data_IF_300451979487
#
_entry.id   IF_300451979487
#
_cell.length_a   1.000
_cell.length_b   1.000
_cell.length_c   1.000
_cell.angle_alpha   90.00
_cell.angle_beta   90.00
_cell.angle_gamma   90.00
#
_symmetry.space_group_name_H-M   'P 1'
#
loop_
_entity.id
_entity.type
_entity.pdbx_description
1 polymer ?
#
# COMPACT_ATOMS: atom_id res chain seq x y z
N UNK A 1 33.04 -35.08 -11.73
CA UNK A 1 32.58 -34.17 -10.75
C UNK A 1 31.77 -32.97 -11.66
N UNK A 2 30.62 -33.05 -12.56
CA UNK A 2 29.81 -32.35 -12.85
C UNK A 2 28.97 -31.66 -12.14
N UNK A 3 29.78 -30.02 -11.83
CA UNK A 3 28.97 -28.94 -11.75
C UNK A 3 27.27 -28.97 -11.98
N UNK A 4 26.37 -29.12 -11.19
CA UNK A 4 24.91 -28.75 -11.74
C UNK A 4 25.13 -26.96 -11.42
N UNK A 5 24.89 -26.69 -12.48
CA UNK A 5 24.49 -25.66 -13.09
C UNK A 5 23.12 -25.04 -12.28
N UNK A 6 22.55 -24.36 -11.49
CA UNK A 6 21.59 -23.93 -10.72
C UNK A 6 19.91 -24.20 -11.89
N UNK A 7 19.45 -24.60 -11.40
CA UNK A 7 18.11 -24.46 -11.71
C UNK A 7 17.66 -22.59 -11.62
N UNK A 8 17.32 -22.41 -13.15
CA UNK A 8 16.79 -21.04 -12.91
C UNK A 8 15.71 -21.36 -12.00
N UNK A 9 15.32 -20.60 -10.92
CA UNK A 9 14.10 -20.63 -10.27
C UNK A 9 13.31 -19.81 -11.13
N UNK A 10 11.87 -20.52 -11.18
CA UNK A 10 11.08 -20.04 -11.94
C UNK A 10 10.83 -18.30 -11.27
N UNK A 11 10.96 -17.59 -12.20
CA UNK A 11 10.68 -16.08 -12.09
C UNK A 11 9.47 -16.53 -12.21
N UNK A 12 8.64 -16.05 -11.14
CA UNK A 12 7.55 -15.23 -11.21
C UNK A 12 7.01 -14.26 -11.58
N UNK A 13 5.89 -14.58 -12.64
CA UNK A 13 5.68 -13.10 -13.16
C UNK A 13 5.41 -12.14 -12.47
N UNK A 14 5.90 -10.72 -12.15
CA UNK A 14 5.10 -9.77 -11.25
C UNK A 14 3.66 -9.47 -11.77
N UNK A 15 2.70 -9.03 -11.00
CA UNK A 15 1.55 -8.85 -11.68
C UNK A 15 1.45 -7.38 -11.90
N UNK A 16 2.32 -6.45 -11.46
CA UNK A 16 2.16 -5.12 -11.57
C UNK A 16 3.67 -4.98 -11.73
N UNK A 17 3.93 -4.26 -13.13
CA UNK A 17 4.99 -3.88 -13.75
C UNK A 17 5.77 -2.61 -12.95
N UNK A 18 4.69 -2.03 -12.74
CA UNK A 18 5.03 -0.45 -12.39
C UNK A 18 5.11 -0.57 -10.91
N UNK A 19 5.56 -1.97 -9.88
CA UNK A 19 5.78 -2.11 -8.54
C UNK A 19 7.42 -2.20 -8.22
N UNK A 20 8.25 -1.71 -9.68
CA UNK A 20 9.29 -1.82 -9.48
C UNK A 20 10.60 -3.85 -9.48
N UNK A 21 9.36 -4.14 -8.73
CA UNK A 21 10.66 -5.67 -8.56
C UNK A 21 11.96 -5.72 -9.37
N UNK A 22 11.92 -5.78 -10.66
CA UNK A 22 13.10 -5.37 -11.73
C UNK A 22 14.29 -4.77 -11.42
N UNK A 23 13.73 -3.63 -10.37
CA UNK A 23 15.01 -2.62 -9.71
C UNK A 23 15.91 -3.61 -8.71
N UNK A 24 14.89 -4.39 -7.87
CA UNK A 24 15.46 -5.66 -6.75
C UNK A 24 15.52 -7.21 -6.71
N UNK A 25 15.92 -7.58 -5.49
CA UNK A 25 16.20 -8.80 -5.49
C UNK A 25 16.08 -9.56 -4.18
N UNK A 26 15.05 -10.42 -4.05
CA UNK A 26 14.99 -11.40 -2.85
C UNK A 26 16.27 -11.41 -2.32
N UNK A 27 16.38 -11.20 -0.36
CA UNK A 27 17.55 -11.89 -0.06
C UNK A 27 17.08 -13.16 0.51
N UNK A 28 18.31 -14.11 0.97
CA UNK A 28 17.54 -15.46 1.98
C UNK A 28 16.18 -15.77 2.22
N UNK A 29 16.09 -14.61 3.06
CA UNK A 29 15.03 -14.45 3.84
C UNK A 29 13.04 -14.08 2.74
N UNK A 30 13.76 -14.04 1.84
CA UNK A 30 12.30 -13.93 0.78
C UNK A 30 12.17 -11.97 0.60
N UNK A 31 12.78 -11.40 1.76
CA UNK A 31 12.35 -10.19 1.53
C UNK A 31 13.08 -9.39 0.44
N UNK A 32 13.26 -7.84 0.32
CA UNK A 32 13.48 -7.15 -0.62
C UNK A 32 14.43 -6.26 0.13
N UNK A 33 15.73 -6.36 -0.95
CA UNK A 33 17.08 -5.64 -0.85
C UNK A 33 16.77 -4.22 -1.11
N UNK A 34 17.82 -3.55 -0.60
CA UNK A 34 17.99 -2.38 -0.72
C UNK A 34 19.24 -2.21 -2.01
N UNK A 35 18.79 -2.75 -3.19
CA UNK A 35 19.65 -2.42 -4.53
C UNK A 35 19.86 -1.34 -4.86
N UNK A 36 21.18 -1.07 -5.68
CA UNK A 36 21.80 -0.13 -6.18
C UNK A 36 20.42 0.55 -6.99
N UNK A 37 20.18 0.20 -8.03
CA UNK A 37 18.82 0.29 -8.98
C UNK A 37 17.54 0.56 -8.83
N UNK A 38 17.29 0.00 -7.25
CA UNK A 38 15.63 0.69 -6.57
C UNK A 38 16.14 2.02 -6.26
N UNK A 39 17.42 2.20 -5.56
CA UNK A 39 17.92 3.59 -4.90
C UNK A 39 18.20 4.67 -6.64
N UNK A 40 18.64 4.14 -7.02
CA UNK A 40 18.90 5.23 -8.34
C UNK A 40 17.19 5.29 -9.13
N UNK A 41 15.94 4.33 -9.05
CA UNK A 41 15.33 4.87 -9.83
C UNK A 41 14.33 6.39 -8.64
N UNK A 42 14.83 6.82 -7.54
CA UNK A 42 14.58 7.64 -6.89
C UNK A 42 14.77 8.66 -6.91
N UNK A 43 15.94 8.96 -7.21
CA UNK A 43 17.82 9.97 -7.78
C UNK A 43 16.79 10.41 -9.12
N UNK A 44 16.41 9.55 -10.57
CA UNK A 44 15.66 9.82 -11.54
C UNK A 44 14.44 10.46 -11.57
N UNK A 45 13.67 10.76 -9.93
CA UNK A 45 12.71 11.65 -10.52
C UNK A 45 12.90 13.11 -10.46
N UNK A 46 12.03 14.10 -10.89
CA UNK A 46 12.19 15.12 -11.30
C UNK A 46 12.16 15.89 -10.34
N UNK A 47 12.01 15.74 -8.89
CA UNK A 47 12.24 16.66 -7.68
C UNK A 47 13.65 16.75 -7.69
N UNK A 48 14.42 15.58 -8.05
CA UNK A 48 16.40 15.70 -7.62
C UNK A 48 17.11 15.65 -8.78
N UNK A 49 16.50 15.26 -10.00
CA UNK A 49 17.22 14.74 -11.65
C UNK A 49 17.76 16.76 -11.54
N UNK A 50 19.10 16.80 -11.87
CA UNK A 50 18.96 18.06 -12.35
C UNK A 50 18.66 18.75 -13.61
N UNK A 51 18.50 19.65 -13.48
CA UNK A 51 18.48 20.41 -15.01
C UNK A 51 19.37 21.71 -15.49
N UNK A 52 19.16 21.94 -16.95
CA UNK A 52 20.33 22.34 -17.62
C UNK A 52 20.52 23.53 -16.78
N UNK A 53 19.82 24.43 -15.78
CA UNK A 53 20.33 25.32 -14.75
C UNK A 53 20.63 24.96 -13.51
N UNK A 54 20.53 23.85 -13.03
CA UNK A 54 21.05 23.70 -11.86
C UNK A 54 22.53 23.25 -11.92
N UNK A 55 22.91 24.17 -10.71
CA UNK A 55 24.34 24.53 -10.12
C UNK A 55 25.77 23.36 -9.82
N UNK A 56 26.85 23.30 -10.56
CA UNK A 56 27.56 22.44 -10.81
C UNK A 56 27.90 21.57 -9.57
N UNK A 57 27.77 21.89 -8.29
CA UNK A 57 27.44 21.70 -7.14
C UNK A 57 26.16 20.20 -7.00
N UNK A 58 25.32 20.85 -7.66
CA UNK A 58 23.56 19.59 -7.59
C UNK A 58 24.15 18.66 -9.28
N UNK A 59 24.61 18.92 -9.98
CA UNK A 59 25.60 17.86 -10.78
C UNK A 59 26.62 17.01 -10.46
N UNK A 60 27.29 17.55 -9.56
CA UNK A 60 28.39 16.90 -9.35
C UNK A 60 27.86 15.49 -8.34
N UNK A 61 27.17 15.90 -7.22
CA UNK A 61 26.13 15.30 -6.23
C UNK A 61 25.51 14.14 -6.96
N UNK A 62 24.76 14.54 -7.90
CA UNK A 62 23.75 13.49 -8.56
C UNK A 62 24.56 12.29 -9.32
N UNK A 63 25.73 13.09 -9.82
CA UNK A 63 26.70 12.39 -10.92
C UNK A 63 27.08 10.97 -9.73
N UNK A 64 27.73 11.40 -8.72
CA UNK A 64 28.40 11.08 -7.77
C UNK A 64 27.82 9.76 -7.16
N UNK A 65 25.91 9.78 -6.79
CA UNK A 65 24.87 9.34 -6.48
C UNK A 65 24.67 7.89 -7.48
N UNK A 66 24.34 8.83 -8.95
CA UNK A 66 23.92 7.21 -10.34
C UNK A 66 25.37 6.49 -10.01
N UNK A 67 26.62 6.97 -10.31
CA UNK A 67 27.90 5.76 -10.26
C UNK A 67 27.54 4.72 -8.43
N UNK A 68 27.53 5.67 -7.59
CA UNK A 68 27.86 5.09 -6.26
C UNK A 68 26.13 4.76 -5.62
N UNK A 69 25.33 4.60 -5.65
CA UNK A 69 24.20 4.92 -4.92
C UNK A 69 24.01 4.94 -3.48
N UNK A 70 24.23 4.42 -2.75
CA UNK A 70 24.78 4.24 -1.67
C UNK A 70 25.65 5.46 -0.62
N UNK A 71 26.84 5.85 -1.35
CA UNK A 71 27.35 6.93 -1.03
C UNK A 71 26.92 7.79 -0.11
N UNK A 72 27.82 8.05 1.18
CA UNK A 72 27.58 9.03 1.79
C UNK A 72 27.73 10.43 1.77
N UNK A 73 26.76 11.23 1.80
CA UNK A 73 26.86 12.90 1.30
C UNK A 73 26.41 13.50 2.73
N UNK A 74 27.59 14.58 2.76
CA UNK A 74 27.87 15.30 3.87
C UNK A 74 27.06 16.79 4.17
N UNK A 75 26.33 17.09 5.37
CA UNK A 75 25.55 18.49 5.81
C UNK A 75 26.27 19.61 4.58
N UNK A 76 27.35 19.71 3.93
CA UNK A 76 28.26 20.17 3.84
C UNK A 76 28.30 20.43 2.27
N UNK A 77 28.09 19.16 1.98
CA UNK A 77 27.93 18.74 0.05
C UNK A 77 26.36 19.43 -0.40
N UNK A 78 25.33 19.13 0.75
CA UNK A 78 23.78 19.76 0.31
C UNK A 78 23.96 21.24 0.73
N UNK A 79 24.62 21.95 1.56
CA UNK A 79 24.86 23.42 2.03
C UNK A 79 25.59 24.02 0.92
N UNK A 80 26.04 23.22 0.06
CA UNK A 80 26.83 23.83 -1.22
C UNK A 80 25.63 24.00 -2.53
N UNK A 81 24.71 23.07 -2.44
CA UNK A 81 23.87 23.63 -3.41
C UNK A 81 22.99 24.95 -3.91
N UNK A 82 23.42 25.31 -4.54
CA UNK A 82 23.14 26.96 -4.58
C UNK A 82 21.23 26.75 -4.29
N UNK A 83 20.31 26.13 -4.77
CA UNK A 83 18.71 26.20 -4.73
C UNK A 83 18.85 25.56 -3.29
N UNK A 84 18.06 26.09 -2.45
CA UNK A 84 17.77 25.57 -1.29
C UNK A 84 16.74 24.43 -1.33
N UNK A 85 15.59 24.93 -2.28
CA UNK A 85 14.85 23.82 -2.13
C UNK A 85 15.39 22.34 -2.84
N UNK A 86 15.93 22.53 -3.63
CA UNK A 86 16.91 21.12 -4.35
C UNK A 86 17.86 20.70 -3.05
N UNK A 87 17.97 21.69 -2.22
CA UNK A 87 18.98 21.16 -1.24
C UNK A 87 18.07 19.94 0.02
N UNK A 88 16.97 20.78 -0.15
CA UNK A 88 15.96 20.30 1.03
C UNK A 88 15.76 18.65 0.27
N UNK A 89 14.73 18.95 -1.00
CA UNK A 89 14.72 17.39 -1.46
C UNK A 89 15.75 16.19 -1.41
N UNK A 90 16.85 17.05 -1.80
CA UNK A 90 17.84 15.86 -1.61
C UNK A 90 17.66 15.41 0.26
N UNK A 91 17.77 16.29 0.83
CA UNK A 91 17.90 15.95 2.55
C UNK A 91 16.71 15.17 2.62
N UNK A 92 15.42 15.15 2.09
CA UNK A 92 14.46 14.11 2.41
C UNK A 92 14.65 12.90 1.55
N UNK A 93 15.18 13.06 0.21
CA UNK A 93 15.14 11.83 -0.12
C UNK A 93 16.53 10.87 0.64
N UNK A 94 17.61 11.60 0.79
CA UNK A 94 19.02 10.72 1.40
C UNK A 94 18.64 10.50 3.00
N UNK A 95 17.61 11.06 3.53
CA UNK A 95 17.60 10.90 5.24
C UNK A 95 16.35 9.39 4.95
N UNK A 96 15.65 9.17 3.96
CA UNK A 96 15.21 8.13 3.41
C UNK A 96 16.01 6.92 2.94
N UNK A 97 17.04 7.03 2.27
CA UNK A 97 17.50 6.45 1.76
C UNK A 97 18.97 5.54 2.53
N UNK A 98 19.01 6.38 3.56
CA UNK A 98 20.34 6.23 4.81
C UNK A 98 19.07 5.42 5.89
N UNK A 99 17.88 5.55 5.83
CA UNK A 99 16.81 4.56 6.58
C UNK A 99 16.68 2.92 6.04
N UNK A 100 16.17 3.11 4.89
CA UNK A 100 16.38 1.64 4.26
C UNK A 100 17.60 0.69 4.21
N UNK A 101 18.81 1.65 3.99
CA UNK A 101 20.34 1.12 3.99
C UNK A 101 20.32 0.64 5.26
N UNK A 102 20.25 1.27 6.24
CA UNK A 102 20.55 1.17 7.90
C UNK A 102 19.68 -0.27 8.22
N UNK A 103 18.93 -0.43 8.02
CA UNK A 103 17.67 -1.64 8.38
C UNK A 103 17.75 -2.86 7.15
N UNK A 104 18.17 -2.54 6.00
CA UNK A 104 18.99 -4.11 5.17
C UNK A 104 18.15 -4.83 4.13
N UNK A 105 16.61 -4.22 4.36
CA UNK A 105 15.91 -4.80 3.58
C UNK A 105 14.86 -3.07 3.38
N UNK A 106 14.27 -3.44 2.22
CA UNK A 106 12.54 -2.50 2.22
C UNK A 106 11.43 -3.09 3.45
N UNK A 107 11.36 -4.23 3.47
CA UNK A 107 10.50 -4.96 4.33
C UNK A 107 10.92 -3.88 6.08
N UNK A 108 12.11 -4.32 6.05
CA UNK A 108 12.57 -4.11 7.53
C UNK A 108 12.16 -2.50 7.65
N UNK A 109 12.96 -1.65 6.13
CA UNK A 109 12.66 -0.28 6.14
C UNK A 109 11.85 0.01 6.52
N UNK A 110 10.29 -0.90 5.97
CA UNK A 110 9.12 -0.46 6.07
C UNK A 110 8.57 -0.20 7.73
N UNK A 111 9.09 -1.59 8.30
CA UNK A 111 8.11 -1.57 9.45
C UNK A 111 9.26 -0.36 10.13
N UNK A 112 9.85 -0.68 10.21
CA UNK A 112 10.72 1.30 11.12
C UNK A 112 10.19 2.10 10.74
N UNK A 113 9.80 2.26 9.54
CA UNK A 113 8.80 4.09 9.63
C UNK A 113 7.73 4.21 10.26
N UNK A 114 7.08 3.12 11.35
CA UNK A 114 6.52 2.96 12.55
C UNK A 114 6.91 3.36 13.30
N UNK A 115 8.36 3.54 14.00
CA UNK A 115 8.79 3.22 15.17
C UNK A 115 9.40 4.97 15.42
N UNK A 116 9.57 5.22 16.65
CA UNK A 116 10.03 6.34 17.55
C UNK A 116 11.52 6.42 16.77
N UNK A 117 11.69 7.90 16.11
CA UNK A 117 12.48 8.33 15.79
C UNK A 117 12.93 7.80 14.05
N UNK A 118 11.67 7.66 13.30
CA UNK A 118 11.89 7.38 12.39
C UNK A 118 12.29 8.99 11.15
N UNK A 119 12.85 8.66 10.03
CA UNK A 119 12.24 10.09 9.23
C UNK A 119 11.53 10.34 8.54
N UNK A 120 11.17 11.63 8.24
CA UNK A 120 10.00 11.99 7.72
C UNK A 120 9.73 11.41 6.04
N UNK A 121 9.14 10.81 5.78
CA UNK A 121 9.08 9.78 4.38
C UNK A 121 7.37 10.39 3.83
N UNK A 122 8.01 11.54 3.02
CA UNK A 122 6.39 11.62 1.82
C UNK A 122 5.92 10.10 1.85
N UNK A 123 4.12 10.26 1.93
CA UNK A 123 3.01 9.57 1.50
C UNK A 123 3.17 8.62 0.57
N UNK A 124 3.79 9.15 -0.71
CA UNK A 124 4.12 8.29 -2.07
C UNK A 124 4.93 7.33 -1.75
N UNK A 125 5.96 7.77 -1.20
CA UNK A 125 7.28 6.74 -0.66
C UNK A 125 6.58 5.16 -0.15
N UNK A 126 5.69 5.51 0.89
CA UNK A 126 5.37 4.55 1.71
C UNK A 126 4.39 3.54 0.79
N UNK A 127 3.91 4.29 0.02
CA UNK A 127 2.94 3.73 -1.07
C UNK A 127 3.45 2.70 -2.26
N UNK A 128 4.44 3.24 -2.33
CA UNK A 128 5.49 2.36 -3.64
C UNK A 128 6.20 1.18 -2.61
N UNK A 129 6.75 1.42 -1.18
CA UNK A 129 6.77 0.42 -0.76
C UNK A 129 6.35 -0.68 -0.83
N UNK A 130 4.81 -0.31 -0.36
CA UNK A 130 3.95 -1.73 0.33
C UNK A 130 3.15 -2.12 -1.09
N UNK A 131 3.35 -1.22 -2.25
CA UNK A 131 3.10 -1.58 -3.78
C UNK A 131 4.09 -2.77 -3.93
N UNK A 132 5.52 -2.55 -3.82
CA UNK A 132 6.51 -3.01 -4.36
C UNK A 132 6.90 -4.51 -3.14
N UNK A 133 6.12 -4.16 -2.09
CA UNK A 133 5.88 -5.46 -0.97
C UNK A 133 4.73 -6.23 -1.40
N UNK A 134 3.97 -5.81 -1.66
CA UNK A 134 2.62 -6.68 -1.89
C UNK A 134 3.08 -7.07 -3.35
N UNK A 135 3.88 -6.82 -4.34
CA UNK A 135 4.17 -7.02 -5.73
C UNK A 135 4.50 -8.52 -5.18
N UNK A 136 5.68 -8.68 -4.67
CA UNK A 136 6.93 -9.68 -3.85
C UNK A 136 6.15 -10.81 -3.39
N UNK A 137 5.02 -10.30 -2.00
CA UNK A 137 4.33 -11.39 -1.52
C UNK A 137 3.26 -12.04 -2.55
N UNK A 138 3.04 -11.72 -3.78
CA UNK A 138 1.63 -12.14 -4.54
C UNK A 138 2.32 -12.82 -5.62
N UNK A 139 3.89 -12.88 -5.80
CA UNK A 139 4.58 -13.18 -6.71
C UNK A 139 3.44 -14.62 -7.06
N UNK A 140 3.43 -15.05 -8.91
CA UNK A 140 2.81 -15.89 -8.53
C UNK A 140 1.17 -16.36 -8.15
N UNK A 141 0.69 -15.11 -7.61
CA UNK A 141 -1.27 -15.39 -7.73
C UNK A 141 -1.69 -15.32 -8.61
N UNK A 142 -2.51 -16.59 -9.20
CA UNK A 142 -3.43 -16.56 -9.68
C UNK A 142 -5.06 -16.26 -9.51
N UNK A 143 -5.72 -16.37 -8.87
CA UNK A 143 -6.48 -15.20 -7.76
C UNK A 143 -6.80 -13.53 -8.27
N UNK A 144 -7.39 -13.48 -9.91
CA UNK A 144 -7.12 -11.90 -10.02
C UNK A 144 -8.46 -11.44 -8.97
N UNK A 145 -9.10 -11.84 -7.87
CA UNK A 145 -9.75 -10.94 -6.91
C UNK A 145 -8.50 -10.56 -5.99
N UNK A 146 -7.87 -11.56 -5.21
CA UNK A 146 -6.73 -11.10 -4.43
C UNK A 146 -5.87 -10.19 -5.19
N UNK A 147 -5.37 -10.04 -6.54
CA UNK A 147 -4.71 -9.19 -6.96
C UNK A 147 -5.13 -7.46 -6.53
N UNK A 148 -6.37 -7.82 -7.50
CA UNK A 148 -7.23 -6.59 -7.23
C UNK A 148 -7.45 -6.10 -6.15
N UNK A 149 -7.74 -6.84 -5.14
CA UNK A 149 -8.06 -6.60 -3.78
C UNK A 149 -7.10 -5.82 -2.56
N UNK A 150 -5.33 -6.06 -2.98
CA UNK A 150 -4.57 -6.15 -2.78
C UNK A 150 -3.95 -4.25 -3.38
N UNK A 151 -4.99 -3.91 -4.54
CA UNK A 151 -4.40 -2.57 -4.72
C UNK A 151 -4.62 -1.70 -3.53
N UNK A 152 -5.71 -1.86 -2.88
CA UNK A 152 -6.71 -1.35 -1.72
C UNK A 152 -5.54 -0.77 -0.64
N UNK A 153 -3.90 -1.81 -0.71
CA UNK A 153 -2.73 -1.47 0.50
C UNK A 153 -2.05 -0.05 0.18
N UNK A 154 -2.12 0.07 -1.27
CA UNK A 154 -1.16 1.08 -1.59
C UNK A 154 -1.95 2.11 -2.50
N UNK A 155 -3.21 2.26 -2.93
CA UNK A 155 -4.17 2.82 -3.88
C UNK A 155 -4.92 3.59 -2.81
N UNK A 156 -5.36 4.83 -2.71
CA UNK A 156 -6.75 5.26 -2.60
C UNK A 156 -7.76 4.67 -3.46
N UNK A 157 -8.83 4.05 -2.67
CA UNK A 157 -10.32 3.86 -3.84
C UNK A 157 -11.18 5.04 -3.53
N UNK A 158 -11.92 5.34 -4.50
CA UNK A 158 -13.39 5.98 -4.38
C UNK A 158 -14.33 4.75 -3.96
N UNK A 159 -15.30 5.29 -2.79
CA UNK A 159 -16.31 4.25 -2.84
C UNK A 159 -17.48 4.89 -3.65
N UNK A 160 -18.16 4.07 -4.07
CA UNK A 160 -19.44 4.57 -4.27
C UNK A 160 -20.40 3.39 -3.87
N UNK A 161 -21.30 3.95 -3.54
CA UNK A 161 -22.58 4.08 -2.64
C UNK A 161 -23.94 4.63 -3.57
N UNK A 162 -24.70 3.66 -4.55
CA UNK A 162 -26.11 3.28 -4.63
C UNK A 162 -26.85 2.23 -5.16
N UNK A 163 -28.05 2.60 -4.50
CA UNK A 163 -28.83 1.03 -4.54
C UNK A 163 -28.60 -0.10 -3.48
N UNK A 164 -27.69 0.36 -2.44
CA UNK A 164 -27.00 -0.94 -1.56
C UNK A 164 -26.04 -1.39 -2.05
N UNK A 165 -24.98 -1.25 -3.15
CA UNK A 165 -24.48 -1.40 -3.93
C UNK A 165 -22.98 -0.62 -3.08
N UNK A 166 -21.93 -1.58 -3.16
CA UNK A 166 -20.99 -0.56 -2.31
C UNK A 166 -19.74 -0.84 -3.52
N UNK A 167 -19.30 -0.29 -4.41
CA UNK A 167 -18.31 -0.38 -5.50
C UNK A 167 -16.70 0.63 -4.65
N UNK A 168 -15.74 -0.19 -5.52
CA UNK A 168 -14.35 0.47 -5.24
C UNK A 168 -13.92 0.41 -6.44
N UNK A 169 -13.29 1.81 -6.82
CA UNK A 169 -12.47 2.05 -8.13
C UNK A 169 -11.07 2.98 -7.48
N UNK A 170 -9.88 2.93 -8.26
CA UNK A 170 -9.07 3.65 -7.88
C UNK A 170 -9.55 5.28 -8.26
N UNK A 171 -9.15 5.94 -7.28
CA UNK A 171 -9.33 7.25 -6.96
C UNK A 171 -8.95 8.29 -8.05
N UNK A 172 -7.71 8.17 -8.23
CA UNK A 172 -6.64 8.69 -9.19
C UNK A 172 -7.38 8.54 -10.26
N UNK A 173 -7.87 6.98 -11.03
CA UNK A 173 -8.75 6.84 -12.49
C UNK A 173 -9.82 7.74 -12.34
N UNK A 174 -10.76 7.50 -11.02
CA UNK A 174 -12.05 8.05 -11.77
C UNK A 174 -11.57 9.76 -11.52
N UNK A 175 -10.60 10.14 -11.05
CA UNK A 175 -10.71 11.41 -11.13
C UNK A 175 -10.46 11.95 -12.23
N UNK A 176 -9.18 11.44 -12.82
CA UNK A 176 -8.63 11.52 -14.41
C UNK A 176 -10.07 11.41 -15.04
N UNK A 177 -10.27 10.40 -15.20
CA UNK A 177 -11.98 9.91 -16.17
C UNK A 177 -13.26 11.16 -15.63
N UNK A 178 -12.91 11.60 -14.77
CA UNK A 178 -14.38 13.17 -14.35
C UNK A 178 -13.82 13.93 -15.09
N UNK A 179 -12.41 14.89 -15.05
CA UNK A 179 -12.20 15.82 -15.57
C UNK A 179 -11.76 15.67 -17.31
N UNK A 180 -11.38 14.15 -17.86
CA UNK A 180 -11.79 14.25 -19.32
C UNK A 180 -12.57 13.36 -19.69
N UNK A 181 -13.81 13.16 -18.94
CA UNK A 181 -15.09 12.28 -19.58
C UNK A 181 -14.65 11.49 -20.21
N UNK A 182 -13.48 10.87 -19.56
CA UNK A 182 -13.50 8.90 -20.31
C UNK A 182 -12.86 9.01 -21.66
N UNK A 183 -12.74 10.22 -22.35
CA UNK A 183 -12.46 10.14 -23.61
C UNK A 183 -10.52 10.88 -23.61
N UNK A 184 -9.77 11.04 -22.66
CA UNK A 184 -8.70 11.67 -22.63
C UNK A 184 -8.70 13.57 -22.97
N UNK A 185 -7.82 13.79 -23.42
CA UNK A 185 -7.57 15.28 -24.11
C UNK A 185 -8.75 15.51 -24.81
N UNK A 186 -9.43 14.60 -25.65
CA UNK A 186 -10.62 15.06 -26.38
C UNK A 186 -11.85 15.53 -25.39
N UNK A 187 -12.35 14.95 -24.06
CA UNK A 187 -13.34 15.11 -23.01
C UNK A 187 -12.84 16.32 -22.19
N UNK A 188 -11.34 16.57 -22.35
CA UNK A 188 -11.26 18.08 -21.78
C UNK A 188 -11.67 18.98 -22.16
N UNK A 189 -11.61 19.11 -23.73
CA UNK A 189 -11.89 19.78 -24.42
C UNK A 189 -13.92 20.32 -24.27
N UNK A 190 -14.34 19.14 -24.27
CA UNK A 190 -15.82 19.03 -24.17
C UNK A 190 -15.97 19.83 -22.82
N UNK A 191 -15.48 18.98 -21.92
CA UNK A 191 -15.74 19.92 -20.76
C UNK A 191 -15.98 21.69 -20.81
N UNK A 192 -14.59 22.23 -21.23
CA UNK A 192 -14.49 23.73 -21.64
C UNK A 192 -15.35 24.16 -22.27
N UNK A 193 -15.95 23.57 -23.57
CA UNK A 193 -17.17 23.72 -23.96
C UNK A 193 -18.90 23.12 -23.30
N UNK A 194 -18.59 23.17 -21.90
CA UNK A 194 -20.21 23.25 -21.40
C UNK A 194 -20.87 21.85 -21.59
N UNK A 195 -20.20 20.65 -22.24
CA UNK A 195 -21.29 19.54 -22.97
C UNK A 195 -21.05 18.48 -21.32
N UNK A 196 -22.41 18.27 -20.78
CA UNK A 196 -22.63 17.11 -19.91
C UNK A 196 -21.71 15.98 -20.30
N UNK A 197 -21.16 15.49 -19.71
CA UNK A 197 -19.89 15.04 -19.90
C UNK A 197 -20.62 13.18 -19.55
N UNK A 198 -20.41 12.24 -20.31
CA UNK A 198 -20.83 10.71 -19.80
C UNK A 198 -20.53 10.00 -18.46
N UNK A 199 -21.34 9.57 -17.46
CA UNK A 199 -21.35 8.70 -16.72
C UNK A 199 -20.14 7.72 -17.09
N UNK A 200 -19.27 7.81 -16.31
CA UNK A 200 -17.53 6.63 -16.45
C UNK A 200 -17.98 5.65 -16.10
N UNK A 201 -18.12 4.58 -16.40
CA UNK A 201 -18.49 3.02 -16.11
C UNK A 201 -17.03 2.75 -16.33
N UNK A 202 -16.85 2.01 -15.26
CA UNK A 202 -15.54 1.43 -14.92
C UNK A 202 -15.50 -0.25 -15.33
N UNK A 203 -14.71 -1.06 -15.65
CA UNK A 203 -15.28 -2.11 -15.79
C UNK A 203 -15.34 -2.68 -14.13
N UNK A 204 -16.71 -3.42 -14.04
CA UNK A 204 -16.36 -4.19 -12.91
C UNK A 204 -16.10 -5.59 -13.04
N UNK A 205 -15.30 -5.81 -11.64
CA UNK A 205 -14.50 -7.30 -11.84
C UNK A 205 -15.41 -8.61 -11.57
N UNK A 206 -15.61 -9.23 -12.26
CA UNK A 206 -16.62 -10.47 -11.77
C UNK A 206 -16.02 -11.38 -12.07
N UNK A 207 -16.66 -13.11 -11.77
CA UNK A 207 -15.59 -14.51 -12.30
C UNK A 207 -15.73 -14.54 -13.35
N UNK A 208 -16.51 -14.06 -14.28
CA UNK A 208 -16.44 -14.44 -15.76
C UNK A 208 -15.80 -13.84 -16.64
N UNK A 209 -15.52 -12.85 -16.25
CA UNK A 209 -14.40 -11.02 -17.08
C UNK A 209 -12.81 -11.34 -15.93
N UNK A 210 -13.06 -11.92 -14.68
CA UNK A 210 -11.87 -12.14 -13.89
C UNK A 210 -10.44 -12.03 -14.32
N UNK A 211 -10.41 -12.55 -15.21
CA UNK A 211 -9.27 -13.09 -16.07
C UNK A 211 -8.22 -12.25 -17.00
N UNK A 212 -9.66 -10.87 -17.68
CA UNK A 212 -9.06 -10.11 -18.07
C UNK A 212 -8.26 -8.79 -17.47
N UNK A 213 -8.17 -9.31 -15.36
CA UNK A 213 -7.85 -8.00 -14.83
C UNK A 213 -6.35 -8.44 -15.23
N UNK A 214 -5.37 -9.59 -16.02
CA UNK A 214 -3.73 -9.48 -15.74
C UNK A 214 -3.55 -8.94 -16.52
N UNK A 215 -4.16 -8.54 -18.10
CA UNK A 215 -3.72 -7.80 -18.97
C UNK A 215 -3.44 -6.47 -18.54
N UNK A 216 -4.40 -6.06 -17.84
CA UNK A 216 -4.37 -4.23 -17.73
C UNK A 216 -4.23 -3.93 -16.21
N UNK A 217 -3.65 -4.85 -15.61
CA UNK A 217 -3.27 -4.88 -13.74
C UNK A 217 -2.76 -3.43 -13.65
N UNK A 218 -1.44 -2.97 -14.32
CA UNK A 218 -0.83 -1.79 -14.10
C UNK A 218 -1.46 -0.27 -14.59
N UNK A 219 -3.04 -0.48 -15.22
CA UNK A 219 -3.67 0.22 -15.15
C UNK A 219 -4.62 1.29 -14.29
N UNK A 220 -4.86 0.15 -13.54
CA UNK A 220 -5.69 0.38 -11.66
C UNK A 220 -7.18 0.59 -12.38
N UNK A 221 -7.93 0.35 -13.38
CA UNK A 221 -9.10 0.52 -14.25
C UNK A 221 -10.33 -0.37 -13.62
N UNK A 222 -10.31 -1.33 -13.11
CA UNK A 222 -11.26 -2.29 -12.90
C UNK A 222 -11.87 -1.98 -11.47
N UNK A 223 -13.48 -1.83 -11.49
CA UNK A 223 -13.81 -1.82 -10.73
C UNK A 223 -14.11 -3.16 -9.76
N UNK A 224 -14.26 -2.83 -8.23
CA UNK A 224 -14.21 -3.99 -7.14
C UNK A 224 -15.69 -4.06 -6.73
N UNK A 225 -16.54 -4.84 -7.01
CA UNK A 225 -18.21 -5.04 -6.26
C UNK A 225 -17.38 -5.44 -4.56
N UNK A 226 -17.79 -4.70 -3.55
CA UNK A 226 -17.33 -4.53 -2.38
C UNK A 226 -18.19 -5.01 -0.89
N UNK A 227 -19.38 -5.45 -1.81
CA UNK A 227 -20.69 -5.77 -0.81
C UNK A 227 -20.03 -7.27 -0.45
N UNK A 228 -20.78 -7.24 0.91
CA UNK A 228 -20.58 -8.34 1.82
C UNK A 228 -21.27 -9.72 0.58
N UNK A 229 -20.90 -10.90 0.94
CA UNK A 229 -21.16 -12.27 0.25
C UNK A 229 -20.70 -11.72 -1.13
N UNK A 230 -19.99 -10.86 -1.89
CA UNK A 230 -19.35 -10.72 -3.05
C UNK A 230 -17.91 -11.19 -2.61
N UNK A 231 -16.80 -11.63 -3.65
CA UNK A 231 -15.93 -12.41 -3.53
C UNK A 231 -14.83 -11.20 -3.09
N UNK A 232 -14.58 -9.89 -3.11
CA UNK A 232 -13.99 -8.62 -2.73
C UNK A 232 -13.52 -8.74 -1.59
N UNK A 233 -14.54 -9.05 -0.42
CA UNK A 233 -14.31 -8.62 0.59
C UNK A 233 -13.08 -10.01 1.02
N UNK A 234 -13.79 -11.18 0.72
CA UNK A 234 -12.87 -12.63 1.38
C UNK A 234 -11.29 -12.62 0.47
N UNK A 235 -11.46 -11.64 -0.70
CA UNK A 235 -9.97 -11.83 -1.37
C UNK A 235 -9.28 -10.61 -0.47
N UNK A 236 -10.19 -9.80 -0.17
CA UNK A 236 -9.10 -8.52 1.01
C UNK A 236 -8.67 -9.31 2.18
N UNK A 237 -9.40 -10.22 2.84
CA UNK A 237 -9.16 -10.92 3.96
C UNK A 237 -7.89 -11.56 3.87
N UNK A 238 -7.48 -12.59 2.70
CA UNK A 238 -6.37 -13.49 2.03
C UNK A 238 -5.27 -12.63 2.12
N UNK A 239 -5.61 -11.51 1.43
CA UNK A 239 -4.21 -10.35 1.47
C UNK A 239 -4.12 -9.88 2.62
N UNK A 240 -5.01 -9.71 3.92
CA UNK A 240 -4.12 -9.31 5.17
C UNK A 240 -3.49 -10.26 5.91
N UNK A 241 -4.22 -11.65 5.62
CA UNK A 241 -3.57 -12.87 6.21
C UNK A 241 -1.84 -12.90 5.63
N UNK A 242 -1.94 -12.83 4.20
CA UNK A 242 -0.38 -12.99 3.39
C UNK A 242 0.60 -12.13 4.51
N UNK A 243 0.20 -11.00 4.08
CA UNK A 243 0.35 -9.42 4.86
C UNK A 243 1.12 -9.92 6.14
N UNK A 244 0.12 -10.12 7.23
CA UNK A 244 0.30 -9.95 8.41
C UNK A 244 1.44 -12.13 8.38
N UNK A 245 1.28 -12.66 7.57
CA UNK A 245 2.57 -13.70 7.24
C UNK A 245 3.62 -13.69 6.82
N UNK A 246 3.73 -12.54 5.85
CA UNK A 246 4.87 -12.52 5.27
C UNK A 246 5.65 -11.42 6.13
N UNK A 247 5.08 -10.35 7.64
CA UNK A 247 6.36 -9.64 7.76
C UNK A 247 6.53 -11.05 9.37
N UNK A 248 5.72 -11.15 9.92
CA UNK A 248 5.59 -12.65 11.17
C UNK A 248 5.83 -13.71 11.37
N UNK A 249 5.48 -14.22 9.76
CA UNK A 249 5.44 -15.62 9.76
C UNK A 249 4.65 -16.11 10.67
N UNK A 250 3.36 -15.60 11.22
CA UNK A 250 2.09 -15.97 11.67
C UNK A 250 1.32 -16.08 10.61
N UNK A 251 0.54 -17.66 11.46
CA UNK A 251 -0.71 -17.53 10.59
C UNK A 251 -1.39 -17.28 11.56
N UNK A 252 -2.98 -16.31 10.15
CA UNK A 252 -3.83 -16.11 11.28
C UNK A 252 -5.04 -16.36 10.39
N UNK A 253 -6.64 -16.24 10.33
CA UNK A 253 -7.48 -16.64 9.97
C UNK A 253 -8.48 -15.40 9.88
N UNK A 254 -9.02 -14.73 8.57
CA UNK A 254 -9.79 -13.65 8.92
C UNK A 254 -10.51 -13.51 8.22
N UNK A 255 -12.09 -13.34 8.45
CA UNK A 255 -13.43 -13.43 7.41
C UNK A 255 -13.76 -12.77 7.68
N UNK A 256 -14.55 -11.73 6.70
CA UNK A 256 -15.63 -11.09 6.58
C UNK A 256 -16.67 -11.52 7.30
N UNK A 257 -17.87 -10.27 7.66
CA UNK A 257 -18.45 -10.00 8.52
C UNK A 257 -19.49 -8.44 8.17
N UNK A 258 -20.75 -9.13 8.30
CA UNK A 258 -21.97 -8.27 8.42
C UNK A 258 -21.99 -7.19 9.64
N UNK A 259 -21.61 -7.63 10.60
CA UNK A 259 -21.52 -6.87 11.59
C UNK A 259 -20.69 -7.54 13.00
N UNK A 260 -20.85 -6.75 14.06
CA UNK A 260 -19.88 -7.48 14.90
C UNK A 260 -21.28 -7.69 16.39
N UNK A 261 -21.37 -9.34 16.83
CA UNK A 261 -21.99 -9.04 18.32
C UNK A 261 -21.01 -9.82 19.07
N UNK A 262 -20.01 -9.30 19.81
CA UNK A 262 -19.44 -9.85 20.68
C UNK A 262 -19.59 -9.29 22.43
N UNK A 263 -19.89 -9.74 23.29
CA UNK A 263 -20.14 -9.32 24.43
C UNK A 263 -18.49 -9.37 25.41
N UNK A 264 -17.81 -9.64 25.00
CA UNK A 264 -16.31 -9.77 25.45
C UNK A 264 -15.18 -9.61 24.19
N UNK A 265 -15.77 -8.13 23.59
CA UNK A 265 -14.98 -7.58 22.41
C UNK A 265 -13.34 -7.09 23.31
N UNK A 266 -12.62 -8.04 23.11
CA UNK A 266 -11.27 -7.30 23.53
C UNK A 266 -10.25 -6.48 23.20
N UNK A 267 -10.23 -6.39 21.42
CA UNK A 267 -9.31 -5.83 20.48
C UNK A 267 -9.45 -5.53 19.04
N UNK A 268 -9.31 -4.48 18.57
CA UNK A 268 -9.66 -4.18 17.12
C UNK A 268 -8.69 -3.46 16.55
N UNK A 269 -8.81 -3.40 15.27
CA UNK A 269 -7.60 -2.51 14.46
C UNK A 269 -8.55 -2.15 13.57
N UNK A 270 -8.47 -0.45 13.59
CA UNK A 270 -9.34 0.03 12.33
C UNK A 270 -8.00 0.02 10.80
N UNK A 271 -8.48 -0.44 9.73
CA UNK A 271 -7.58 -0.36 8.66
C UNK A 271 -7.09 0.86 8.22
N UNK A 272 -8.09 1.72 8.14
CA UNK A 272 -8.17 3.18 8.23
C UNK A 272 -8.24 4.22 9.24
N UNK A 273 -8.14 5.38 9.30
CA UNK A 273 -8.12 6.71 10.31
C UNK A 273 -9.76 6.66 10.63
N UNK A 274 -10.35 6.47 9.47
CA UNK A 274 -11.85 6.20 10.10
C UNK A 274 -12.42 5.05 10.76
N UNK A 275 -12.04 4.14 10.43
CA UNK A 275 -12.66 3.13 11.02
C UNK A 275 -11.57 2.38 12.57
N UNK A 276 -11.16 3.41 12.52
CA UNK A 276 -9.88 3.43 13.94
C UNK A 276 -10.70 4.32 14.75
N UNK A 277 -11.59 5.56 14.54
CA UNK A 277 -12.03 6.36 14.97
C UNK A 277 -13.33 5.96 15.80
N UNK A 278 -14.20 5.68 14.77
CA UNK A 278 -15.21 4.15 15.13
C UNK A 278 -15.37 3.14 16.20
N UNK A 279 -14.15 2.84 15.96
CA UNK A 279 -14.18 1.27 16.40
C UNK A 279 -13.70 1.81 18.43
N UNK A 280 -12.58 2.73 18.31
CA UNK A 280 -12.31 3.19 19.44
C UNK A 280 -13.21 3.96 20.09
N UNK A 281 -14.45 4.61 19.60
CA UNK A 281 -15.47 5.39 20.21
C UNK A 281 -16.54 3.91 20.78
N UNK A 282 -17.23 2.94 20.16
CA UNK A 282 -17.72 2.29 20.51
C UNK A 282 -16.58 1.02 21.66
N UNK A 283 -15.51 0.73 21.66
CA UNK A 283 -14.93 0.44 22.27
C UNK A 283 -15.07 0.97 23.62
N UNK A 284 -14.71 2.30 23.69
CA UNK A 284 -14.49 3.33 25.16
C UNK A 284 -16.06 3.55 25.38
N UNK A 285 -17.46 3.19 24.91
CA UNK A 285 -18.67 3.08 25.13
C UNK A 285 -19.23 4.25 24.88
N UNK A 286 -18.45 5.04 23.66
CA UNK A 286 -18.73 6.60 23.61
C UNK A 286 -19.55 6.59 22.29
N UNK A 287 -21.03 7.54 22.47
CA UNK A 287 -21.78 7.71 21.13
C UNK A 287 -20.68 7.60 20.21
N UNK A 288 -21.43 7.12 19.17
CA UNK A 288 -20.72 7.58 17.54
C UNK A 288 -22.08 8.08 16.82
N UNK A 289 -22.06 9.16 16.10
CA UNK A 289 -22.96 9.21 15.66
C UNK A 289 -23.07 8.32 14.31
N UNK A 290 -24.52 8.11 13.89
CA UNK A 290 -25.14 7.03 13.24
C UNK A 290 -24.47 7.17 11.91
N UNK A 291 -24.23 8.95 10.89
CA UNK A 291 -23.77 8.83 10.14
C UNK A 291 -22.25 8.58 10.16
N UNK A 292 -21.83 8.87 11.27
CA UNK A 292 -20.35 7.86 11.32
C UNK A 292 -20.27 6.22 10.75
N UNK A 293 -21.20 5.78 11.76
CA UNK A 293 -21.33 4.23 11.90
C UNK A 293 -21.72 3.74 9.94
N UNK A 294 -22.68 4.57 9.22
CA UNK A 294 -23.21 4.24 8.11
C UNK A 294 -21.50 4.56 6.69
N UNK A 295 -20.67 4.63 7.29
CA UNK A 295 -19.53 4.88 6.39
C UNK A 295 -18.02 3.68 6.89
N UNK A 296 -19.11 2.43 7.75
CA UNK A 296 -18.20 1.27 7.66
C UNK A 296 -18.34 0.36 6.37
N UNK A 297 -17.36 0.46 5.99
CA UNK A 297 -17.44 -0.66 4.43
C UNK A 297 -17.56 -1.93 4.25
N UNK A 298 -16.41 -2.39 5.86
CA UNK A 298 -16.57 -3.88 5.79
C UNK A 298 -16.00 -3.98 7.20
N UNK A 299 -16.08 -4.91 7.57
CA UNK A 299 -16.01 -5.82 8.92
C UNK A 299 -15.17 -7.08 9.15
N UNK A 300 -14.24 -7.62 9.76
CA UNK A 300 -13.21 -8.88 9.29
C UNK A 300 -13.49 -9.36 10.84
N UNK A 301 -13.45 -10.27 11.34
CA UNK A 301 -13.11 -11.38 12.29
C UNK A 301 -11.46 -12.03 11.81
N UNK A 302 -10.86 -11.60 12.80
CA UNK A 302 -9.18 -11.88 13.08
C UNK A 302 -9.01 -12.99 13.81
N UNK A 303 -8.91 -14.51 13.50
CA UNK A 303 -8.77 -15.40 14.64
C UNK A 303 -6.91 -15.56 14.74
N UNK A 304 -6.37 -15.40 15.92
CA UNK A 304 -4.60 -16.39 15.49
C UNK A 304 -4.75 -17.93 15.84
N UNK A 305 -3.53 -18.08 14.94
CA UNK A 305 -3.61 -19.77 14.74
C UNK A 305 -2.48 -19.65 15.73
N UNK A 306 -1.48 -19.31 15.80
CA UNK A 306 -0.62 -19.34 16.91
C UNK A 306 -0.69 -18.18 18.34
N UNK A 307 -1.59 -19.27 18.96
CA UNK A 307 -1.74 -18.39 20.15
C UNK A 307 -0.92 -17.88 21.48
N UNK A 308 0.36 -18.79 21.28
CA UNK A 308 1.57 -18.67 22.15
C UNK A 308 2.65 -16.96 21.49
N UNK A 309 2.23 -16.64 20.51
CA UNK A 309 2.48 -15.18 19.80
C UNK A 309 1.69 -13.99 20.57
N UNK A 310 0.08 -13.79 21.37
CA UNK A 310 -0.18 -13.41 21.69
C UNK A 310 -0.07 -12.98 23.28
N UNK A 311 -0.19 -11.60 23.56
CA UNK A 311 0.04 -11.07 25.02
C UNK A 311 -1.37 -11.83 25.79
N UNK A 312 -1.35 -11.98 27.20
CA UNK A 312 -1.72 -13.49 27.32
C UNK A 312 -3.33 -12.84 27.59
N UNK A 313 -3.69 -11.60 27.70
CA UNK A 313 -5.14 -11.32 27.26
C UNK A 313 -6.22 -11.35 26.26
N UNK A 314 -5.28 -11.41 25.11
CA UNK A 314 -5.65 -12.23 23.44
C UNK A 314 -5.85 -13.43 23.58
N UNK A 315 -5.12 -14.20 24.53
CA UNK A 315 -5.35 -16.18 24.03
C UNK A 315 -6.69 -16.25 23.83
N UNK A 316 -6.56 -16.97 23.04
CA UNK A 316 -8.13 -17.72 22.51
C UNK A 316 -9.43 -16.77 22.73
N UNK A 317 -8.95 -15.58 22.36
CA UNK A 317 -9.94 -14.48 21.54
C UNK A 317 -9.77 -14.02 20.22
N UNK A 318 -10.58 -13.53 19.31
CA UNK A 318 -10.79 -12.86 18.23
C UNK A 318 -10.32 -11.25 18.32
N UNK A 319 -10.26 -10.91 17.45
CA UNK A 319 -9.40 -9.37 17.05
C UNK A 319 -10.27 -8.78 15.88
N UNK A 320 -10.96 -7.58 15.76
CA UNK A 320 -12.04 -7.25 14.98
C UNK A 320 -11.43 -6.15 13.67
N UNK A 321 -11.26 -6.17 12.59
CA UNK A 321 -10.68 -5.60 12.02
C UNK A 321 -12.21 -4.40 11.36
N UNK A 322 -11.75 -3.35 10.80
CA UNK A 322 -13.02 -1.81 10.47
C UNK A 322 -12.36 -1.77 9.34
N UNK A 323 -13.31 -1.49 8.16
CA UNK A 323 -12.84 -0.42 6.61
C UNK A 323 -13.55 0.68 6.64
N UNK A 324 -13.54 1.80 6.48
CA UNK A 324 -14.58 2.72 6.81
C UNK A 324 -14.00 3.94 5.71
N UNK A 325 -15.17 4.37 5.06
CA UNK A 325 -14.96 5.48 3.97
C UNK A 325 -15.01 6.89 4.89
N UNK A 326 -14.41 7.83 3.69
CA UNK A 326 -14.20 9.28 4.74
C UNK A 326 -15.44 10.22 3.94
N UNK A 327 -15.69 10.79 4.65
CA UNK A 327 -16.89 11.54 4.26
C UNK A 327 -16.96 11.99 3.17
N UNK A 328 -15.91 12.00 2.46
CA UNK A 328 -15.16 12.24 0.83
C UNK A 328 -15.71 11.11 -0.56
N UNK A 329 -16.08 9.68 0.60
CA UNK A 329 -16.13 8.44 -0.10
C UNK A 329 -14.53 7.75 -0.26
N UNK A 330 -13.56 8.69 0.19
CA UNK A 330 -12.52 7.57 0.13
C UNK A 330 -12.31 6.60 0.83
N UNK A 331 -11.34 5.10 0.77
CA UNK A 331 -11.13 4.54 1.72
C UNK A 331 -9.45 4.80 0.97
N UNK A 332 -8.93 4.71 2.80
CA UNK A 332 -7.13 4.90 2.33
C UNK A 332 -6.65 3.95 3.71
N UNK A 333 -6.55 2.44 2.91
CA UNK A 333 -5.89 1.65 3.71
C UNK A 333 -4.63 1.82 4.48
N UNK A 334 -4.26 1.66 6.02
CA UNK A 334 -2.89 1.85 6.09
C UNK A 334 -2.51 0.68 6.49
N UNK A 335 -1.86 -0.39 5.80
CA UNK A 335 -1.21 -1.82 6.24
C UNK A 335 -0.30 -1.62 7.15
N UNK A 336 0.46 -0.88 7.84
CA UNK A 336 1.34 -0.70 9.02
C UNK A 336 0.41 -0.92 9.96
N UNK A 337 -0.90 -0.53 9.84
CA UNK A 337 -1.83 -1.01 11.45
C UNK A 337 -2.18 -2.10 11.76
N UNK A 338 -1.70 -3.20 10.66
CA UNK A 338 -1.73 -4.92 10.83
C UNK A 338 -0.51 -4.91 11.06
N UNK A 339 0.54 -3.88 11.08
CA UNK A 339 1.53 -4.79 11.72
C UNK A 339 2.40 -4.23 12.84
N UNK A 340 1.91 -2.99 13.47
CA UNK A 340 2.31 -1.96 14.37
C UNK A 340 1.05 -2.62 15.62
N UNK A 341 -0.32 -2.93 15.53
CA UNK A 341 -1.57 -2.82 16.40
C UNK A 341 -1.91 -4.48 16.54
N UNK A 342 -1.24 -5.23 16.25
CA UNK A 342 -1.54 -6.55 16.32
C UNK A 342 -0.83 -6.88 18.18
N UNK A 343 -1.87 -7.50 18.48
CA UNK A 343 -1.73 -7.82 20.07
C UNK A 343 -0.45 -8.85 20.71
N UNK A 344 0.77 -9.24 19.75
CA UNK A 344 1.70 -9.77 20.25
C UNK A 344 2.63 -9.23 21.19
N UNK A 345 3.69 -10.19 21.78
CA UNK A 345 4.40 -10.40 22.77
C UNK A 345 5.90 -9.16 22.74
N UNK A 346 6.46 -8.62 23.17
CA UNK A 346 6.95 -7.81 22.66
C UNK A 346 8.06 -8.01 21.93
N UNK A 347 8.45 -9.26 22.57
CA UNK A 347 10.02 -9.67 21.90
C UNK A 347 9.54 -10.52 20.40
N UNK A 348 8.22 -10.25 20.22
CA UNK A 348 8.10 -10.24 18.49
C UNK A 348 7.45 -9.06 17.96
N UNK A 349 7.30 -8.31 18.09
CA UNK A 349 7.02 -6.78 17.56
C UNK A 349 8.50 -6.07 16.94
#
# INVERSE_FOLDING_TARGET
>A
MDVKTPVEGERLRPIWKSAGLHLTHRLDNGWLAVSPDFLRAYYTRPEIHPIDESCDNEHRLFEKLMETPDAPVSDAELAAIADTDAADNYRLLLGYRDHLLKHGSLEAGYLALFSPGAPRVPPVFIEQLVHLICSNMLAGEQDAFVARAAELFFREQKATTSDGQLMLADAEVVEMYSESGGMGGLGALLAEAGTPMREVTLDVMTEENAETYWARADQFNVALDFRFTQPAQDALARVIERWIRHFFQMRVRVQAMQSIADERWTWHIGLDAEATQILNGLYEGVAVEEQRLARMAALFRLEFLDQEALIPAMRGKHAYLGLATTADSLIRLKPQNLLTNLPLEQTRQ
#
